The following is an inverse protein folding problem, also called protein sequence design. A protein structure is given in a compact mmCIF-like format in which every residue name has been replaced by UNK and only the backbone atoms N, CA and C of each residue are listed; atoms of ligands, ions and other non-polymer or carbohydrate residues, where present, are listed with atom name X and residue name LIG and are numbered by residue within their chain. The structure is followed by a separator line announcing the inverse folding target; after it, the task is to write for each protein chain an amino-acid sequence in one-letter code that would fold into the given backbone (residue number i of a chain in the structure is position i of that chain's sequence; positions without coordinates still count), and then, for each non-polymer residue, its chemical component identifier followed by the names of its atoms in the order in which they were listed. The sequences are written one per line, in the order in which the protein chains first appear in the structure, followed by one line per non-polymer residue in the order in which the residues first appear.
data_IF_422756369181
#
_entry.id   IF_422756369181
#
_cell.length_a   1.000
_cell.length_b   1.000
_cell.length_c   1.000
_cell.angle_alpha   90.00
_cell.angle_beta   90.00
_cell.angle_gamma   90.00
#
_symmetry.space_group_name_H-M   'P 1'
#
loop_
_entity.id
_entity.type
_entity.pdbx_description
1 polymer ?
#
# COMPACT_ATOMS: atom_id res chain seq x y z
N UNK A 1 -10.53 -1.39 0.98
CA UNK A 1 -8.95 -1.84 1.05
C UNK A 1 -9.16 -1.21 -0.75
N UNK A 2 -9.69 -2.33 -1.52
CA UNK A 2 -9.02 -1.39 -3.06
C UNK A 2 -8.46 -0.36 -3.40
N UNK A 3 -9.64 0.62 -3.09
CA UNK A 3 -9.35 1.66 -3.55
C UNK A 3 -8.01 2.45 -3.10
N UNK A 4 -7.40 1.58 -2.05
CA UNK A 4 -6.14 2.18 -1.23
C UNK A 4 -5.42 1.19 -2.23
N UNK A 5 -5.48 0.18 -3.11
CA UNK A 5 -4.28 0.07 -4.08
C UNK A 5 -4.18 0.77 -5.12
N UNK A 6 -4.84 2.40 -5.38
CA UNK A 6 -4.87 2.76 -6.60
C UNK A 6 -3.48 3.30 -6.46
N UNK A 7 -2.93 3.69 -5.42
CA UNK A 7 -1.92 4.70 -4.62
C UNK A 7 -0.29 3.93 -5.85
N UNK A 8 -0.28 2.46 -5.98
CA UNK A 8 0.98 1.85 -6.65
C UNK A 8 0.50 2.49 -8.16
N UNK A 9 -0.47 2.27 -8.79
CA UNK A 9 -0.90 3.31 -10.06
C UNK A 9 -0.83 4.73 -9.93
N UNK A 10 -0.75 5.46 -8.90
CA UNK A 10 -0.83 7.02 -9.00
C UNK A 10 1.32 6.91 -8.87
N UNK A 11 1.69 6.13 -8.24
CA UNK A 11 3.06 6.04 -7.82
C UNK A 11 3.48 5.72 -9.47
N UNK A 12 3.08 5.18 -10.19
CA UNK A 12 3.67 4.96 -11.64
C UNK A 12 3.38 6.19 -12.28
N UNK A 13 2.40 6.89 -12.27
CA UNK A 13 2.05 7.84 -13.04
C UNK A 13 3.12 9.43 -12.38
N UNK A 14 3.65 9.10 -11.07
CA UNK A 14 3.72 10.03 -10.41
C UNK A 14 5.36 10.25 -10.73
N UNK A 15 6.15 8.81 -10.77
CA UNK A 15 7.00 8.91 -11.75
C UNK A 15 8.00 9.56 -12.53
N UNK A 16 7.00 9.75 -13.52
CA UNK A 16 7.45 10.30 -14.86
C UNK A 16 7.76 11.91 -14.71
N UNK A 17 7.06 12.39 -14.46
CA UNK A 17 7.60 14.07 -14.34
C UNK A 17 8.08 14.14 -12.64
N UNK A 18 8.28 13.62 -11.62
CA UNK A 18 9.32 13.47 -10.36
C UNK A 18 10.64 13.26 -10.71
N UNK A 19 10.47 11.89 -11.23
CA UNK A 19 11.99 10.89 -11.38
C UNK A 19 12.49 10.63 -13.25
N UNK A 20 11.81 11.11 -13.87
CA UNK A 20 12.04 11.88 -14.70
C UNK A 20 11.67 9.85 -15.88
N UNK A 21 11.74 9.55 -15.55
CA UNK A 21 11.19 7.99 -15.62
C UNK A 21 9.97 7.64 -16.79
N UNK A 22 10.09 6.78 -17.50
CA UNK A 22 9.64 6.40 -18.84
C UNK A 22 9.30 5.78 -18.49
N UNK A 23 7.65 5.57 -18.19
CA UNK A 23 6.15 4.70 -18.44
C UNK A 23 6.07 4.03 -19.73
N UNK A 24 5.96 2.55 -19.82
CA UNK A 24 5.88 2.46 -20.95
C UNK A 24 4.40 1.84 -21.05
N UNK A 25 3.65 1.68 -22.25
CA UNK A 25 2.24 1.28 -22.29
C UNK A 25 1.98 0.22 -21.50
N UNK A 26 3.03 -0.69 -21.83
CA UNK A 26 2.93 -2.12 -20.99
C UNK A 26 2.69 -2.50 -20.17
N UNK A 27 3.45 -1.35 -18.73
CA UNK A 27 3.42 -1.09 -17.54
C UNK A 27 1.84 -0.92 -17.45
N UNK A 28 1.68 0.16 -17.34
CA UNK A 28 -0.14 0.56 -17.47
C UNK A 28 -0.74 -0.31 -17.51
N UNK A 29 -0.66 -0.68 -18.75
CA UNK A 29 -1.82 -2.11 -18.78
C UNK A 29 -1.68 -2.99 -17.65
N UNK A 30 -0.69 -3.60 -17.38
CA UNK A 30 0.04 -4.71 -16.37
C UNK A 30 -0.57 -3.66 -14.93
N UNK A 31 -0.13 -3.00 -14.80
CA UNK A 31 -0.99 -2.21 -13.37
C UNK A 31 -2.35 -2.01 -13.62
N UNK A 32 -3.51 -2.18 -14.78
CA UNK A 32 -4.52 -1.70 -14.60
C UNK A 32 -5.16 -3.13 -14.76
N UNK A 33 -4.45 -4.60 -14.88
CA UNK A 33 -5.00 -5.61 -15.06
C UNK A 33 -4.90 -5.99 -13.60
N UNK A 34 -3.81 -5.75 -13.53
CA UNK A 34 -3.19 -6.46 -11.47
C UNK A 34 -4.52 -5.63 -10.64
N UNK A 35 -4.67 -4.27 -10.87
CA UNK A 35 -6.15 -3.43 -10.24
C UNK A 35 -6.92 -4.13 -10.16
N UNK A 36 -7.30 -4.36 -11.55
CA UNK A 36 -8.41 -5.22 -11.49
C UNK A 36 -8.87 -6.40 -11.12
N UNK A 37 -7.78 -7.30 -10.97
CA UNK A 37 -8.00 -8.37 -10.16
C UNK A 37 -7.85 -8.48 -8.68
N UNK A 38 -7.22 -7.37 -8.02
CA UNK A 38 -7.90 -6.89 -7.11
C UNK A 38 -8.94 -6.35 -6.51
N UNK A 39 -10.01 -5.51 -7.67
CA UNK A 39 -11.24 -5.32 -7.53
C UNK A 39 -12.40 -6.48 -7.29
N UNK A 40 -11.42 -7.32 -7.97
CA UNK A 40 -12.97 -8.44 -8.21
C UNK A 40 -12.54 -9.50 -7.07
N UNK A 41 -11.39 -9.41 -6.76
CA UNK A 41 -11.27 -10.09 -5.05
C UNK A 41 -11.77 -9.93 -3.84
N UNK A 42 -11.49 -7.93 -3.78
CA UNK A 42 -12.19 -7.53 -2.59
C UNK A 42 -13.56 -7.13 -2.87
N UNK A 43 -14.33 -7.26 -3.68
CA UNK A 43 -15.78 -7.17 -4.34
C UNK A 43 -16.13 -8.60 -4.00
N UNK A 44 -15.84 -9.45 -3.76
CA UNK A 44 -15.98 -11.28 -3.54
C UNK A 44 -17.04 -11.38 -5.21
N UNK A 45 -16.42 -10.71 -6.66
CA UNK A 45 -16.78 -10.93 -7.78
C UNK A 45 -17.97 -10.06 -8.27
N UNK A 46 -18.78 -9.31 -7.18
CA UNK A 46 -20.04 -8.36 -7.25
C UNK A 46 -19.34 -7.22 -7.73
N UNK A 47 -19.07 -6.97 -8.72
CA UNK A 47 -18.23 -5.66 -9.78
C UNK A 47 -18.80 -4.67 -9.83
N UNK A 48 -20.37 -4.89 -9.82
CA UNK A 48 -21.44 -4.03 -9.93
C UNK A 48 -22.21 -3.76 -9.06
N UNK A 49 -21.69 -4.13 -7.64
CA UNK A 49 -22.40 -3.68 -6.30
C UNK A 49 -21.58 -2.53 -5.46
N UNK A 50 -20.77 -2.00 -6.05
CA UNK A 50 -20.19 -1.01 -5.53
C UNK A 50 -21.00 0.44 -5.19
N UNK A 51 -21.88 0.08 -4.23
CA UNK A 51 -22.43 1.19 -3.60
C UNK A 51 -21.82 1.58 -3.16
N UNK A 52 -20.94 3.25 -3.19
CA UNK A 52 -20.30 3.98 -2.44
C UNK A 52 -21.63 4.63 -1.37
N UNK A 53 -21.61 3.83 -0.26
CA UNK A 53 -22.35 4.44 1.13
C UNK A 53 -21.87 5.64 1.40
N UNK A 54 -20.48 6.09 1.56
CA UNK A 54 -20.27 7.21 1.87
C UNK A 54 -19.22 7.70 0.97
N UNK A 55 -19.66 8.97 0.46
CA UNK A 55 -18.56 9.67 -0.60
C UNK A 55 -18.05 10.26 0.34
N UNK A 56 -17.95 10.92 1.09
CA UNK A 56 -16.53 11.28 1.75
C UNK A 56 -15.64 10.16 2.63
N UNK A 57 -15.93 9.11 2.92
CA UNK A 57 -14.64 7.98 3.05
C UNK A 57 -14.01 7.85 1.62
N UNK A 58 -14.63 7.33 0.59
CA UNK A 58 -14.43 7.30 -0.67
C UNK A 58 -12.92 8.44 -1.21
N UNK A 59 -13.48 9.45 -1.10
CA UNK A 59 -12.33 10.66 -1.27
C UNK A 59 -11.35 11.08 -0.43
N UNK A 60 -11.74 10.96 0.88
CA UNK A 60 -10.61 10.56 1.41
C UNK A 60 -9.62 9.15 1.41
N UNK A 61 -10.25 8.06 1.34
CA UNK A 61 -9.17 6.82 0.80
C UNK A 61 -8.61 6.88 -0.66
N UNK A 62 -9.31 8.22 -1.57
CA UNK A 62 -8.32 8.55 -2.70
C UNK A 62 -7.35 9.66 -2.86
N UNK A 63 -7.49 10.59 -1.87
CA UNK A 63 -6.57 11.66 -1.33
C UNK A 63 -5.46 10.94 -0.89
N UNK A 64 -5.48 9.70 0.57
CA UNK A 64 -4.72 9.32 0.56
C UNK A 64 -3.78 8.39 -0.42
N UNK A 65 -4.12 8.30 -1.01
CA UNK A 65 -3.26 7.32 -2.32
C UNK A 65 -2.31 8.35 -2.42
N UNK A 66 -2.80 9.50 -2.86
CA UNK A 66 -2.07 10.77 -3.36
C UNK A 66 -1.26 11.01 -2.79
N UNK A 67 -0.92 11.31 -1.13
CA UNK A 67 -0.23 11.31 -0.23
C UNK A 67 0.72 10.33 -0.22
N UNK A 68 0.60 8.82 0.04
CA UNK A 68 1.11 7.82 0.06
C UNK A 68 1.39 8.07 -1.25
N UNK A 69 1.80 8.20 -2.29
CA UNK A 69 2.61 8.16 -3.49
C UNK A 69 3.51 9.07 -3.58
N UNK A 70 3.18 10.78 -3.10
CA UNK A 70 4.06 11.64 -3.15
C UNK A 70 5.39 10.95 -2.07
N UNK A 71 4.86 10.61 -0.92
CA UNK A 71 5.72 9.85 0.26
C UNK A 71 7.49 9.04 -0.73
N UNK A 72 6.87 7.99 -1.40
CA UNK A 72 7.47 7.20 -1.86
C UNK A 72 8.55 7.98 -2.90
N UNK A 73 7.83 8.92 -4.03
CA UNK A 73 8.46 9.99 -4.49
C UNK A 73 9.83 10.40 -4.04
N UNK A 74 9.23 11.25 -2.48
CA UNK A 74 10.19 11.74 -2.24
C UNK A 74 11.32 11.00 -1.35
N UNK A 75 10.54 9.95 -1.16
CA UNK A 75 11.34 8.91 -0.48
C UNK A 75 12.73 8.15 -1.54
N UNK A 76 11.98 8.07 -2.33
CA UNK A 76 13.13 7.65 -3.66
C UNK A 76 14.57 8.67 -4.06
N UNK A 77 13.47 9.97 -4.38
CA UNK A 77 14.53 11.06 -4.47
C UNK A 77 15.61 11.52 -3.12
N UNK A 78 15.29 10.93 -1.83
CA UNK A 78 16.14 11.42 -1.11
C UNK A 78 17.50 10.44 -0.76
N UNK A 79 18.81 10.72 -0.84
CA UNK A 79 19.86 10.24 -1.45
C UNK A 79 20.48 9.98 0.06
N UNK A 80 19.52 10.12 1.12
CA UNK A 80 20.14 9.69 2.49
C UNK A 80 19.86 7.98 2.54
N UNK A 81 20.30 7.32 3.61
CA UNK A 81 20.37 5.92 4.01
C UNK A 81 18.83 5.72 4.23
N UNK A 82 18.12 4.65 3.67
CA UNK A 82 16.63 4.65 3.92
C UNK A 82 16.62 4.36 5.32
N UNK A 83 17.42 3.97 6.22
CA UNK A 83 16.95 3.50 7.47
C UNK A 83 17.40 5.25 8.44
N UNK A 84 18.38 6.15 8.07
CA UNK A 84 18.33 7.16 8.49
C UNK A 84 17.20 8.42 8.34
N UNK A 85 16.76 8.36 6.73
CA UNK A 85 15.76 9.12 6.24
C UNK A 85 14.19 8.29 7.44
N UNK A 86 13.89 7.30 7.18
CA UNK A 86 13.03 6.65 7.83
C UNK A 86 12.84 7.17 9.50
N UNK A 87 14.08 6.64 10.03
CA UNK A 87 14.03 7.35 11.73
C UNK A 87 13.83 8.99 11.87
N UNK A 88 14.37 9.81 10.97
CA UNK A 88 13.34 11.21 10.58
C UNK A 88 12.23 11.43 10.32
N UNK A 89 12.08 10.58 9.68
CA UNK A 89 10.34 10.44 9.20
C UNK A 89 9.69 10.87 10.13
N UNK A 90 9.83 9.13 11.20
CA UNK A 90 9.32 8.74 12.20
C UNK A 90 9.51 9.89 13.34
N UNK A 91 11.11 10.66 13.92
CA UNK A 91 11.27 11.55 14.70
C UNK A 91 10.63 12.89 14.37
N UNK A 92 10.33 13.41 13.11
CA UNK A 92 9.02 14.96 13.19
C UNK A 92 8.35 14.31 12.95
N UNK A 93 7.75 13.24 12.33
CA UNK A 93 6.50 12.77 12.45
C UNK A 93 5.76 12.55 14.21
N UNK A 94 6.56 11.94 15.01
CA UNK A 94 6.03 11.76 16.33
C UNK A 94 5.38 12.71 16.95
N UNK A 95 5.80 14.07 16.82
CA UNK A 95 5.50 15.02 17.76
C UNK A 95 4.14 15.18 17.32
N UNK A 96 3.71 15.66 16.02
CA UNK A 96 2.22 15.71 15.60
C UNK A 96 1.39 14.95 15.51
N UNK A 97 1.93 13.45 15.32
CA UNK A 97 0.70 12.40 16.06
C UNK A 97 0.20 12.28 17.21
N UNK A 98 1.39 12.81 18.07
CA UNK A 98 1.15 12.88 19.57
C UNK A 98 0.16 13.96 20.21
N UNK A 99 0.19 14.97 19.47
CA UNK A 99 -0.59 16.28 19.33
C UNK A 99 -2.21 15.98 18.73
N UNK A 100 -1.69 15.67 17.73
CA UNK A 100 -3.18 14.81 17.31
C UNK A 100 -4.28 14.04 18.07
N UNK A 101 -3.45 12.41 18.38
CA UNK A 101 -4.13 11.77 19.16
C UNK A 101 -4.51 12.46 20.80
N UNK A 102 -3.73 13.63 21.32
CA UNK A 102 -4.18 14.67 22.48
C UNK A 102 -5.57 15.17 22.23
N UNK A 103 -5.44 15.92 20.91
CA UNK A 103 -6.49 16.52 21.18
C UNK A 103 -7.98 15.91 20.56
N UNK A 104 -7.82 14.67 19.91
CA UNK A 104 -8.96 13.78 19.67
C UNK A 104 -9.09 12.50 20.05
N UNK A 105 -8.33 11.73 20.40
CA UNK A 105 -8.92 10.05 21.52
C UNK A 105 -8.40 10.44 22.44
N UNK A 106 -7.35 11.20 22.94
CA UNK A 106 -6.63 10.87 24.11
C UNK A 106 -5.58 9.83 24.01
N UNK A 107 -4.05 10.21 24.79
CA UNK A 107 -2.96 8.90 24.79
C UNK A 107 -3.48 8.07 25.51
N UNK A 108 -3.69 6.91 25.33
CA UNK A 108 -3.71 5.89 25.65
C UNK A 108 -2.43 4.78 25.34
N UNK A 109 -1.85 4.16 26.81
CA UNK A 109 -0.87 3.42 25.95
C UNK A 109 -1.41 2.05 25.88
N UNK A 110 -1.31 1.22 24.91
CA UNK A 110 -1.30 -0.49 24.70
C UNK A 110 -0.94 -1.07 25.85
N UNK A 111 -1.74 -2.25 25.85
CA UNK A 111 -1.54 -3.14 27.06
C UNK A 111 -1.37 -4.63 26.41
N UNK A 112 -0.58 -5.22 27.42
CA UNK A 112 -0.52 -6.83 26.88
C UNK A 112 -0.47 -6.71 25.71
N UNK A 113 -1.45 -7.93 24.63
CA UNK A 113 -0.96 -8.46 23.38
C UNK A 113 -1.41 -7.05 22.71
N UNK A 114 -2.22 -5.97 22.98
CA UNK A 114 -2.14 -4.55 22.23
C UNK A 114 -0.59 -4.32 22.02
N UNK A 115 -0.32 -4.23 23.24
CA UNK A 115 1.42 -3.61 23.21
C UNK A 115 2.18 -4.37 21.91
N UNK A 116 2.36 -6.04 22.14
CA UNK A 116 2.87 -6.66 21.27
C UNK A 116 2.53 -6.25 19.89
N UNK A 117 1.26 -6.49 19.41
CA UNK A 117 1.00 -5.85 18.13
C UNK A 117 1.50 -4.77 17.36
N UNK A 118 1.43 -3.65 18.43
CA UNK A 118 1.86 -2.86 17.84
C UNK A 118 3.36 -2.42 18.04
N UNK A 119 4.16 -3.23 18.66
CA UNK A 119 5.69 -3.47 18.68
C UNK A 119 5.93 -4.18 17.02
N UNK A 120 5.07 -5.06 17.34
CA UNK A 120 5.31 -6.04 15.97
C UNK A 120 4.92 -5.06 14.07
N UNK A 121 4.14 -4.60 14.61
CA UNK A 121 3.67 -3.64 13.06
C UNK A 121 4.84 -2.46 13.43
N UNK A 122 5.45 -2.13 14.34
CA UNK A 122 6.44 -0.88 14.35
C UNK A 122 7.65 -1.48 13.52
N UNK A 123 7.53 -2.73 14.48
CA UNK A 123 9.18 -2.85 13.95
C UNK A 123 8.90 -3.96 12.54
N UNK A 124 7.93 -4.46 12.12
CA UNK A 124 8.35 -5.46 10.88
C UNK A 124 7.62 -4.54 9.86
N UNK A 125 6.32 -4.31 10.38
CA UNK A 125 5.65 -3.27 9.27
C UNK A 125 6.47 -2.25 8.40
N UNK A 126 6.69 -1.47 9.43
CA UNK A 126 6.66 0.42 9.29
C UNK A 126 8.14 0.54 9.59
N UNK A 127 9.11 -0.60 10.42
CA UNK A 127 10.60 -0.41 10.32
C UNK A 127 11.13 -1.05 8.95
N UNK A 128 11.05 -2.50 8.94
CA UNK A 128 11.76 -3.43 8.45
C UNK A 128 11.70 -3.69 6.67
N UNK A 129 10.13 -3.29 6.82
CA UNK A 129 9.67 -3.63 4.82
C UNK A 129 9.55 -2.11 4.54
N UNK A 130 9.58 -0.83 5.48
CA UNK A 130 9.95 0.14 4.76
C UNK A 130 11.03 0.36 4.15
N UNK A 131 12.09 -0.13 5.23
CA UNK A 131 13.70 0.07 4.36
C UNK A 131 14.06 -0.33 3.09
N UNK A 132 13.29 -2.20 3.20
CA UNK A 132 13.29 -2.57 2.08
C UNK A 132 12.43 -2.23 0.74
N UNK A 133 11.54 -1.58 1.31
CA UNK A 133 10.44 -1.48 0.25
C UNK A 133 11.69 0.22 -0.51
N UNK A 134 11.91 0.86 0.28
CA UNK A 134 12.37 2.28 0.27
C UNK A 134 13.99 1.99 -1.23
N UNK A 135 14.88 0.49 -0.11
CA UNK A 135 15.51 0.16 -1.19
C UNK A 135 15.46 0.24 -2.39
N UNK A 136 14.29 -1.00 -2.65
CA UNK A 136 13.83 -1.50 -4.08
C UNK A 136 13.25 -0.24 -4.87
N UNK A 137 12.91 0.61 -4.50
CA UNK A 137 12.62 1.59 -5.35
C UNK A 137 13.85 2.47 -5.73
N UNK A 138 14.86 2.74 -5.02
CA UNK A 138 15.74 3.73 -4.73
C UNK A 138 17.07 2.88 -6.23
N UNK A 139 17.14 1.20 -6.46
CA UNK A 139 17.50 0.62 -6.91
C UNK A 139 17.06 0.26 -8.48
N UNK A 140 15.89 0.60 -8.50
CA UNK A 140 14.76 0.19 -9.48
C UNK A 140 14.94 1.29 -10.69
N UNK A 141 15.40 0.84 -11.68
CA UNK A 141 15.58 1.39 -12.91
C UNK A 141 14.14 1.85 -13.40
N UNK A 142 13.22 0.97 -12.83
CA UNK A 142 11.87 1.73 -13.25
C UNK A 142 10.92 1.58 -12.04
N UNK A 143 10.17 2.39 -11.37
CA UNK A 143 9.58 2.60 -10.07
C UNK A 143 8.03 1.65 -10.45
N UNK A 144 8.08 1.83 -11.99
CA UNK A 144 6.76 1.33 -12.08
C UNK A 144 6.61 -0.30 -12.08
N UNK A 145 7.88 -1.07 -12.04
CA UNK A 145 7.67 -2.49 -11.87
C UNK A 145 7.77 -2.70 -10.45
N UNK A 146 8.92 -2.02 -9.52
CA UNK A 146 8.48 -2.35 -8.06
C UNK A 146 6.40 -1.56 -7.73
N UNK A 147 6.40 -0.93 -7.98
CA UNK A 147 5.10 -0.50 -7.71
C UNK A 147 3.92 -1.54 -7.87
N UNK A 148 3.96 -2.14 -9.09
CA UNK A 148 3.17 -3.60 -9.58
C UNK A 148 3.91 -4.17 -8.84
N UNK A 149 4.52 -4.75 -7.85
CA UNK A 149 4.54 -6.30 -7.19
C UNK A 149 3.91 -5.78 -5.65
N UNK A 150 3.30 -4.66 -5.28
CA UNK A 150 2.61 -4.60 -4.01
C UNK A 150 1.06 -5.76 -4.52
N UNK A 151 0.78 -5.47 -5.65
CA UNK A 151 -0.40 -6.77 -6.51
C UNK A 151 -0.82 -7.74 -5.62
N UNK A 152 1.03 -8.35 -5.64
CA UNK A 152 1.00 -9.94 -4.59
C UNK A 152 0.52 -9.90 -3.45
N UNK A 153 0.46 -8.75 -3.17
CA UNK A 153 -0.14 -8.49 -1.67
C UNK A 153 -1.25 -9.23 -0.73
N UNK A 154 -2.52 -8.58 -1.61
CA UNK A 154 -3.73 -9.30 -1.50
C UNK A 154 -3.78 -11.07 -1.79
N UNK A 155 -2.78 -11.47 -2.90
CA UNK A 155 -2.70 -12.86 -3.29
C UNK A 155 -2.04 -13.75 -1.69
N UNK A 156 -1.01 -13.05 -1.65
CA UNK A 156 -0.42 -14.17 -0.46
C UNK A 156 -1.18 -13.57 0.81
N UNK A 157 -1.72 -12.72 1.14
CA UNK A 157 -2.82 -12.76 2.05
C UNK A 157 -4.34 -13.98 2.37
N UNK A 158 -4.52 -13.77 1.43
CA UNK A 158 -5.59 -15.19 0.93
C UNK A 158 -4.93 -16.46 1.07
N UNK A 159 -4.03 -16.30 0.72
CA UNK A 159 -3.27 -18.00 0.87
C UNK A 159 -2.84 -18.15 2.47
N UNK A 160 -2.76 -17.02 3.35
CA UNK A 160 -2.39 -17.10 4.83
C UNK A 160 -4.06 -17.25 4.95
N UNK A 161 -4.80 -16.31 4.86
CA UNK A 161 -6.58 -16.52 5.15
C UNK A 161 -6.90 -18.46 5.30
N UNK A 162 -6.68 -18.42 3.88
CA UNK A 162 -7.16 -20.27 4.02
C UNK A 162 -6.51 -21.00 4.54
N UNK A 163 -5.26 -20.81 4.40
CA UNK A 163 -4.50 -21.61 5.52
C UNK A 163 -4.71 -21.48 7.74
N UNK A 164 -4.41 -20.55 7.61
CA UNK A 164 -4.44 -20.05 9.01
C UNK A 164 -6.05 -19.71 9.77
N UNK A 165 -6.82 -19.16 8.88
CA UNK A 165 -8.33 -18.89 9.38
C UNK A 165 -9.39 -19.85 8.64
N UNK A 166 -8.68 -21.08 7.65
CA UNK A 166 -9.83 -21.94 7.52
C UNK A 166 -10.72 -21.32 6.61
N UNK A 167 -11.02 -20.20 5.79
CA UNK A 167 -11.87 -19.76 5.33
C UNK A 167 -11.98 -20.09 3.74
N UNK A 168 -13.06 -20.87 2.90
CA UNK A 168 -13.15 -20.94 1.84
C UNK A 168 -12.83 -19.95 0.67
N UNK A 169 -11.98 -20.27 -0.09
CA UNK A 169 -11.59 -19.54 -1.52
C UNK A 169 -12.64 -19.31 -2.10
N UNK A 170 -13.55 -18.05 -2.46
CA UNK A 170 -14.07 -18.05 -3.71
C UNK A 170 -13.90 -18.08 -5.05
N UNK A 171 -14.78 -17.96 -5.95
CA UNK A 171 -14.31 -18.55 -7.14
C UNK A 171 -13.72 -17.29 -7.32
N UNK A 172 -14.35 -15.90 -7.47
CA UNK A 172 -13.75 -14.60 -7.87
C UNK A 172 -12.53 -14.18 -7.24
N UNK A 173 -12.27 -15.04 -6.13
CA UNK A 173 -10.82 -15.09 -5.71
C UNK A 173 -9.80 -15.67 -6.95
N UNK A 174 -9.94 -16.62 -7.49
CA UNK A 174 -9.44 -17.21 -8.23
C UNK A 174 -9.14 -16.32 -9.43
N UNK A 175 -10.53 -15.74 -10.06
CA UNK A 175 -10.61 -15.14 -11.23
C UNK A 175 -9.35 -14.12 -11.16
N UNK A 176 -9.59 -13.30 -9.66
CA UNK A 176 -8.32 -12.15 -9.75
C UNK A 176 -7.05 -12.43 -9.77
N UNK A 177 -6.49 -13.74 -8.72
CA UNK A 177 -5.66 -14.20 -8.67
C UNK A 177 -4.87 -14.47 -10.36
N UNK A 178 -5.81 -14.95 -11.48
CA UNK A 178 -5.21 -14.92 -12.45
C UNK A 178 -4.95 -13.54 -13.13
N UNK A 179 -5.73 -12.64 -12.84
CA UNK A 179 -5.56 -11.41 -13.41
C UNK A 179 -4.55 -10.67 -12.72
N UNK A 180 -3.82 -10.49 -11.42
CA UNK A 180 -3.14 -10.22 -10.61
C UNK A 180 -1.62 -11.14 -11.24
N UNK A 181 -1.87 -12.71 -11.38
CA UNK A 181 -0.33 -12.97 -12.57
C UNK A 181 -0.20 -12.66 -13.18
N UNK A 182 -1.30 -12.30 -14.59
CA UNK A 182 -0.85 -12.15 -15.87
C UNK A 182 -0.73 -10.67 -16.30
N UNK A 183 -1.22 -10.13 -15.03
CA UNK A 183 -0.49 -8.50 -15.13
C UNK A 183 1.08 -8.16 -14.66
#
# INVERSE_FOLDING_TARGET
QPLNYTWALVLAYLSVPFLGQKLRRIDILAGLVCYAGVVVIATRGAVTSLSFSDPLGVSLALGSTLVWASYWIIATRDTRDPVVGLFLNFLFGLPVIVLVCWQTAGLVMPVGSSMAAAVYVGVFEMGIAFVLWSQAMKKAENTSKVSNLIFISPFLSLVFIYFILGEVILTSTYVGLVLIISG
#
